data_IF_658325881554
#
_entry.id   IF_658325881554
#
_cell.length_a   1.000
_cell.length_b   1.000
_cell.length_c   1.000
_cell.angle_alpha   90.00
_cell.angle_beta   90.00
_cell.angle_gamma   90.00
#
_symmetry.space_group_name_H-M   'P 1'
#
loop_
_entity.id
_entity.type
_entity.pdbx_description
1 polymer ?
#
# COMPACT_ATOMS: atom_id res chain seq x y z
N UNK A 1 21.49 -2.95 -18.38
CA UNK A 1 21.96 -4.23 -18.28
C UNK A 1 23.15 -4.58 -17.41
N UNK A 2 23.88 -3.57 -17.06
CA UNK A 2 25.15 -4.08 -15.86
C UNK A 2 24.96 -4.45 -14.34
N UNK A 3 23.56 -3.66 -14.19
CA UNK A 3 22.71 -4.07 -13.07
C UNK A 3 22.59 -5.27 -12.46
N UNK A 4 21.71 -5.77 -13.45
CA UNK A 4 21.10 -7.95 -13.39
C UNK A 4 22.61 -8.26 -13.15
N UNK A 5 23.50 -7.96 -14.49
CA UNK A 5 24.77 -8.76 -14.65
C UNK A 5 25.10 -9.05 -13.21
N UNK A 6 25.48 -7.61 -12.20
CA UNK A 6 25.59 -7.56 -11.35
C UNK A 6 25.35 -8.61 -10.46
N UNK A 7 24.21 -9.19 -10.02
CA UNK A 7 23.35 -9.79 -9.32
C UNK A 7 22.98 -11.41 -10.16
N UNK A 8 23.62 -11.39 -10.95
CA UNK A 8 22.94 -12.79 -11.87
C UNK A 8 22.82 -13.87 -10.90
N UNK A 9 24.22 -13.91 -9.82
CA UNK A 9 24.09 -14.97 -9.12
C UNK A 9 23.04 -15.28 -7.89
N UNK A 10 22.38 -13.76 -7.76
CA UNK A 10 20.94 -13.95 -6.58
C UNK A 10 19.85 -14.14 -7.30
N UNK A 11 19.78 -14.44 -8.95
CA UNK A 11 18.91 -14.46 -9.72
C UNK A 11 18.21 -16.19 -9.41
N UNK A 12 16.57 -16.66 -8.86
CA UNK A 12 16.14 -16.88 -8.36
C UNK A 12 15.06 -18.03 -9.50
N UNK A 13 14.60 -18.71 -9.96
CA UNK A 13 13.77 -19.54 -11.00
C UNK A 13 13.08 -20.32 -10.24
N UNK A 14 11.83 -20.57 -10.90
CA UNK A 14 10.80 -20.87 -10.93
C UNK A 14 11.03 -22.14 -9.84
N UNK A 15 11.70 -23.33 -10.39
CA UNK A 15 11.89 -24.43 -9.93
C UNK A 15 12.31 -23.90 -8.37
N UNK A 16 13.32 -23.45 -8.35
CA UNK A 16 14.04 -22.98 -7.08
C UNK A 16 13.31 -22.37 -5.81
N UNK A 17 12.04 -21.66 -6.35
CA UNK A 17 10.85 -21.17 -5.60
C UNK A 17 10.09 -22.02 -5.58
N UNK A 18 9.85 -23.39 -6.36
CA UNK A 18 8.97 -24.08 -5.85
C UNK A 18 9.26 -25.00 -4.51
N UNK A 19 11.00 -25.49 -4.74
CA UNK A 19 11.79 -26.22 -3.58
C UNK A 19 11.73 -25.17 -1.79
N UNK A 20 11.94 -23.84 -2.07
CA UNK A 20 12.00 -22.86 -1.15
C UNK A 20 10.57 -21.91 -0.68
N UNK A 21 9.45 -22.66 -1.32
CA UNK A 21 8.40 -21.84 -1.19
C UNK A 21 7.70 -21.40 0.08
N UNK A 22 7.96 -21.98 1.30
CA UNK A 22 7.42 -21.64 2.59
C UNK A 22 7.98 -20.76 3.21
N UNK A 23 10.06 -20.66 2.51
CA UNK A 23 11.04 -19.46 3.19
C UNK A 23 11.05 -18.63 2.17
N UNK A 24 9.81 -18.20 1.40
CA UNK A 24 9.70 -16.87 0.46
C UNK A 24 9.07 -16.28 0.37
N UNK A 25 9.32 -14.74 0.39
CA UNK A 25 8.18 -13.83 0.06
C UNK A 25 8.60 -13.06 -0.96
N UNK A 26 7.58 -13.09 -1.47
CA UNK A 26 7.72 -12.08 -3.58
C UNK A 26 6.74 -11.13 -3.48
N UNK A 27 7.35 -9.56 -4.03
CA UNK A 27 6.65 -8.51 -4.50
C UNK A 27 6.32 -9.19 -5.31
N UNK A 28 4.82 -9.54 -5.43
CA UNK A 28 3.70 -9.86 -6.06
C UNK A 28 3.46 -8.98 -7.27
N UNK A 29 3.40 -9.21 -8.93
CA UNK A 29 2.84 -8.50 -9.72
C UNK A 29 1.78 -9.32 -10.08
N UNK A 30 0.75 -8.71 -11.05
CA UNK A 30 -0.64 -9.60 -11.49
C UNK A 30 0.23 -10.82 -12.46
N UNK A 31 0.97 -10.14 -13.54
CA UNK A 31 1.99 -11.40 -14.15
C UNK A 31 2.46 -12.28 -13.67
N UNK A 32 2.79 -12.55 -12.38
CA UNK A 32 3.82 -13.81 -11.87
C UNK A 32 2.81 -14.44 -11.54
N UNK A 33 1.23 -14.54 -11.68
CA UNK A 33 0.33 -15.66 -11.27
C UNK A 33 0.56 -16.98 -12.32
N UNK A 34 1.17 -16.70 -13.95
CA UNK A 34 1.68 -17.77 -14.45
C UNK A 34 2.55 -18.65 -14.41
N UNK A 35 3.28 -17.59 -13.63
CA UNK A 35 4.70 -18.22 -13.54
C UNK A 35 4.45 -18.98 -11.79
N UNK A 36 4.08 -18.66 -10.72
CA UNK A 36 3.48 -19.26 -9.66
C UNK A 36 2.55 -20.55 -10.09
N UNK A 37 1.60 -20.56 -11.19
CA UNK A 37 0.78 -21.35 -11.46
C UNK A 37 1.59 -22.65 -11.78
N UNK A 38 3.14 -22.66 -12.64
CA UNK A 38 3.58 -23.29 -13.74
C UNK A 38 4.51 -23.86 -12.94
N UNK A 39 5.24 -22.77 -11.58
CA UNK A 39 5.77 -23.40 -10.47
C UNK A 39 5.31 -24.62 -9.81
N UNK A 40 3.98 -24.81 -9.41
CA UNK A 40 3.44 -25.46 -8.64
C UNK A 40 3.29 -24.65 -6.86
N UNK A 41 3.75 -23.68 -6.64
CA UNK A 41 4.45 -23.11 -5.63
C UNK A 41 3.66 -22.28 -4.78
N UNK A 42 1.95 -22.39 -5.30
CA UNK A 42 0.89 -21.78 -4.84
C UNK A 42 0.94 -22.62 -3.21
N UNK A 43 1.04 -23.58 -3.26
CA UNK A 43 -0.23 -24.62 -2.00
C UNK A 43 0.23 -23.58 -0.80
N UNK A 44 -0.62 -23.15 0.54
CA UNK A 44 -0.11 -22.74 1.48
C UNK A 44 0.46 -21.87 1.36
N UNK A 45 0.22 -21.06 0.34
CA UNK A 45 0.59 -19.17 0.11
C UNK A 45 -0.31 -18.21 0.75
N UNK A 46 0.05 -16.78 1.05
CA UNK A 46 -1.24 -16.36 1.53
C UNK A 46 -0.46 -14.54 0.43
N UNK A 47 -1.92 -14.08 0.37
CA UNK A 47 -2.13 -12.73 -0.18
C UNK A 47 -1.43 -11.40 0.50
N UNK A 48 -0.55 -11.05 0.70
CA UNK A 48 -0.54 -9.90 1.34
C UNK A 48 -0.92 -8.51 0.46
N UNK A 49 -1.74 -7.57 0.64
CA UNK A 49 -2.25 -6.65 0.39
C UNK A 49 -1.97 -5.45 1.16
N UNK A 50 -0.73 -4.70 0.73
CA UNK A 50 -0.42 -3.81 1.06
C UNK A 50 -0.75 -1.92 0.49
N UNK A 51 -1.64 -2.11 -0.17
CA UNK A 51 -2.00 -0.57 -0.44
C UNK A 51 -3.34 -0.27 0.23
N UNK A 52 -3.51 1.35 0.14
CA UNK A 52 -4.95 1.61 0.04
C UNK A 52 -6.09 0.41 -0.41
N UNK A 53 -7.52 -0.03 0.05
CA UNK A 53 -7.55 -0.75 0.16
C UNK A 53 -9.26 -0.31 -1.02
N UNK A 54 -8.98 0.85 -1.36
CA UNK A 54 -9.74 1.75 -2.09
C UNK A 54 -9.59 0.99 -3.71
N UNK A 55 -8.10 1.17 -3.94
CA UNK A 55 -7.68 0.39 -4.85
C UNK A 55 -7.85 -0.75 -5.44
N UNK A 56 -8.09 -1.59 -4.22
CA UNK A 56 -8.66 -3.42 -4.30
C UNK A 56 -10.14 -2.96 -4.82
N UNK A 57 -10.77 -2.19 -4.70
CA UNK A 57 -12.50 -2.25 -5.09
C UNK A 57 -12.70 -1.60 -6.27
N UNK A 58 -11.89 -0.93 -6.89
CA UNK A 58 -11.55 -0.56 -8.21
C UNK A 58 -11.33 -1.42 -8.89
N UNK A 59 -12.17 -1.98 -10.47
CA UNK A 59 -12.10 -3.18 -11.14
C UNK A 59 -10.51 -3.53 -11.27
N UNK A 60 -9.65 -2.50 -11.16
CA UNK A 60 -8.19 -3.29 -11.58
C UNK A 60 -7.62 -4.82 -11.00
N UNK A 61 -8.04 -4.95 -9.76
CA UNK A 61 -7.78 -6.40 -9.26
C UNK A 61 -8.86 -7.12 -9.68
N UNK A 62 -9.29 -7.23 -10.35
CA UNK A 62 -10.57 -8.43 -10.37
C UNK A 62 -10.15 -9.96 -10.99
N UNK A 63 -9.38 -9.95 -12.32
CA UNK A 63 -8.42 -10.95 -12.38
C UNK A 63 -7.42 -11.67 -11.27
N UNK A 64 -7.12 -10.75 -10.37
CA UNK A 64 -6.17 -11.23 -9.22
C UNK A 64 -6.71 -11.60 -8.19
N UNK A 65 -8.41 -10.91 -8.21
CA UNK A 65 -9.79 -11.78 -6.93
C UNK A 65 -9.95 -13.01 -7.16
N UNK A 66 -10.33 -13.33 -8.53
CA UNK A 66 -10.69 -14.00 -9.16
C UNK A 66 -9.51 -15.50 -8.95
N UNK A 67 -8.33 -14.90 -9.18
CA UNK A 67 -7.33 -16.37 -9.22
C UNK A 67 -7.08 -16.17 -7.68
N UNK A 68 -7.14 -15.39 -6.70
CA UNK A 68 -7.02 -15.77 -5.10
C UNK A 68 -8.06 -16.89 -5.02
N UNK A 69 -9.39 -16.57 -5.24
CA UNK A 69 -10.42 -17.48 -5.18
C UNK A 69 -9.79 -18.83 -5.55
N UNK A 70 -9.76 -18.89 -6.83
CA UNK A 70 -9.60 -20.44 -7.82
C UNK A 70 -8.50 -21.32 -7.10
N UNK A 71 -7.50 -20.30 -6.47
CA UNK A 71 -6.01 -21.23 -5.46
C UNK A 71 -6.13 -21.11 -3.90
N UNK A 72 -7.18 -20.69 -3.77
CA UNK A 72 -7.70 -20.95 -2.39
C UNK A 72 -6.78 -20.00 -1.07
N UNK A 73 -6.36 -18.81 -1.95
CA UNK A 73 -5.47 -18.01 -1.09
C UNK A 73 -5.77 -16.89 -0.60
N UNK A 74 -5.73 -16.98 1.15
CA UNK A 74 -5.97 -15.78 2.00
C UNK A 74 -5.38 -14.89 1.52
N UNK A 75 -6.50 -13.59 1.33
CA UNK A 75 -5.43 -12.27 1.60
C UNK A 75 -6.08 -11.78 2.31
N UNK A 76 -4.46 -10.90 3.01
CA UNK A 76 -4.81 -10.25 4.07
C UNK A 76 -4.33 -8.64 4.33
N UNK A 77 -5.16 -7.53 4.20
CA UNK A 77 -4.77 -6.13 3.85
C UNK A 77 -3.87 -5.84 5.16
N UNK A 78 -3.08 -5.27 5.17
CA UNK A 78 -1.98 -4.37 5.75
C UNK A 78 -1.48 -3.24 5.00
N UNK A 79 -1.60 -2.45 5.55
CA UNK A 79 -1.17 -1.11 5.06
C UNK A 79 -0.71 -0.19 5.75
N UNK A 80 0.04 0.40 5.81
CA UNK A 80 0.58 1.73 6.31
C UNK A 80 0.23 2.35 5.79
N UNK A 81 -0.46 3.78 6.20
CA UNK A 81 -0.68 5.21 5.16
C UNK A 81 0.72 5.54 4.83
N UNK A 82 1.05 6.37 3.71
CA UNK A 82 1.56 7.56 3.52
C UNK A 82 1.48 8.62 4.43
N UNK A 83 0.13 8.88 5.06
CA UNK A 83 -0.40 10.24 5.86
C UNK A 83 0.26 9.99 7.03
N UNK A 84 0.26 11.10 7.48
CA UNK A 84 0.40 11.19 9.06
C UNK A 84 -0.95 11.15 9.66
N UNK A 85 0.06 10.27 10.97
CA UNK A 85 -0.93 10.06 12.01
C UNK A 85 -1.23 11.52 12.68
N UNK A 86 -2.31 11.40 13.43
CA UNK A 86 -3.15 12.65 14.19
C UNK A 86 -2.05 12.73 15.82
N UNK A 87 -1.12 11.83 16.14
CA UNK A 87 -0.05 12.17 17.43
C UNK A 87 0.97 13.05 16.42
N UNK A 88 1.30 12.40 15.16
CA UNK A 88 2.40 12.92 14.40
C UNK A 88 2.27 13.77 13.60
N UNK A 89 0.62 14.86 13.39
CA UNK A 89 0.40 16.19 12.78
C UNK A 89 0.58 17.08 14.14
N UNK A 90 -0.20 16.55 15.52
CA UNK A 90 -0.28 17.53 16.57
C UNK A 90 1.74 17.60 17.24
N UNK A 91 2.64 17.01 16.90
CA UNK A 91 3.73 16.99 17.24
C UNK A 91 4.46 18.04 16.32
N UNK A 92 4.03 17.71 14.94
CA UNK A 92 4.16 18.77 13.87
C UNK A 92 4.10 20.59 13.76
N UNK A 93 2.90 20.21 14.35
CA UNK A 93 1.84 21.94 14.31
C UNK A 93 2.51 21.80 15.57
N UNK A 94 2.46 21.80 17.16
CA UNK A 94 3.48 21.93 17.69
C UNK A 94 5.20 22.38 17.50
N UNK A 95 5.65 21.65 16.86
CA UNK A 95 6.89 22.51 16.27
C UNK A 95 7.29 23.62 15.69
N UNK A 96 6.18 23.70 14.97
CA UNK A 96 6.14 24.61 13.92
C UNK A 96 5.42 26.00 14.35
N UNK A 97 4.60 25.76 15.11
CA UNK A 97 3.31 26.98 15.93
C UNK A 97 3.33 27.80 14.74
N UNK A 98 1.61 27.00 13.87
CA UNK A 98 1.87 27.96 12.78
C UNK A 98 0.27 28.87 13.28
N UNK A 99 0.38 29.88 12.65
CA UNK A 99 -0.37 31.25 12.78
C UNK A 99 -1.98 30.46 12.63
N UNK A 100 -2.05 29.72 11.09
CA UNK A 100 -3.17 28.75 11.07
C UNK A 100 -2.99 27.40 10.82
N UNK A 101 -3.96 26.43 10.90
CA UNK A 101 -4.10 25.71 10.16
C UNK A 101 -4.87 24.62 9.28
N UNK A 102 -4.84 24.86 8.22
CA UNK A 102 -5.45 24.42 7.01
C UNK A 102 -5.59 23.22 6.64
N UNK A 103 -6.31 22.03 6.61
CA UNK A 103 -6.69 20.26 6.24
C UNK A 103 -6.69 20.72 4.66
N UNK A 104 -5.96 20.49 3.61
CA UNK A 104 -5.73 19.96 2.62
C UNK A 104 -5.71 17.99 2.44
N UNK A 105 -6.60 17.81 1.22
CA UNK A 105 -6.58 16.17 1.52
C UNK A 105 -6.40 15.30 2.29
N UNK A 106 -7.73 15.65 3.18
CA UNK A 106 -8.29 15.06 4.30
C UNK A 106 -9.81 14.59 4.18
N UNK A 107 -9.73 13.21 4.52
CA UNK A 107 -11.59 12.85 4.15
C UNK A 107 -12.72 13.39 5.29
N UNK A 108 -11.74 13.82 6.14
CA UNK A 108 -12.73 14.15 7.48
C UNK A 108 -11.88 15.35 8.30
N UNK A 109 -12.10 17.00 7.30
CA UNK A 109 -11.63 17.98 7.28
C UNK A 109 -11.82 18.84 9.06
N UNK A 110 -13.34 18.08 8.91
CA UNK A 110 -14.16 18.76 10.37
C UNK A 110 -13.50 18.22 11.52
N UNK A 111 -12.84 16.89 11.60
CA UNK A 111 -12.12 17.35 12.51
C UNK A 111 -11.04 17.84 13.31
N UNK A 112 -10.68 18.42 12.26
CA UNK A 112 -9.04 19.10 12.91
C UNK A 112 -9.33 19.94 13.96
N UNK A 113 -10.74 21.00 14.27
CA UNK A 113 -10.62 21.74 15.53
C UNK A 113 -10.89 20.81 16.72
N UNK A 114 -11.01 19.45 16.13
CA UNK A 114 -11.43 18.87 17.58
C UNK A 114 -9.05 18.80 18.09
N UNK A 115 -8.26 18.82 17.01
CA UNK A 115 -6.80 18.80 17.30
C UNK A 115 -6.04 19.93 17.41
N UNK A 116 -6.52 20.72 16.95
CA UNK A 116 -5.95 22.38 16.66
C UNK A 116 -7.04 23.51 17.03
N UNK A 117 -6.68 24.38 17.76
CA UNK A 117 -7.17 25.89 18.25
C UNK A 117 -7.67 27.03 16.75
N UNK A 118 -6.54 26.65 16.18
CA UNK A 118 -6.68 27.43 14.74
C UNK A 118 -6.47 27.33 13.58
N UNK A 119 -7.81 26.14 13.45
CA UNK A 119 -8.07 25.81 12.05
C UNK A 119 -8.80 26.46 11.30
N UNK A 120 -8.69 26.59 10.07
CA UNK A 120 -9.09 26.96 8.85
C UNK A 120 -10.01 26.07 7.99
N UNK A 121 -10.86 25.94 7.51
CA UNK A 121 -11.82 24.99 6.55
C UNK A 121 -12.00 25.52 5.35
N UNK A 122 -11.16 25.03 4.23
CA UNK A 122 -12.07 25.74 2.76
C UNK A 122 -12.49 24.39 2.19
N UNK A 123 -13.44 24.80 0.77
CA UNK A 123 -14.05 24.21 0.33
C UNK A 123 -12.78 23.91 -0.96
N UNK A 124 -12.98 22.89 -1.92
CA UNK A 124 -12.39 22.31 -3.17
C UNK A 124 -12.71 23.89 -3.94
N UNK A 125 -12.15 24.38 -4.74
CA UNK A 125 -11.44 25.54 -5.16
C UNK A 125 -11.88 26.70 -4.69
N UNK A 126 -12.18 26.27 -3.56
CA UNK A 126 -12.26 28.13 -2.56
C UNK A 126 -10.72 28.75 -2.80
N UNK A 127 -10.36 29.78 -2.98
CA UNK A 127 -9.07 30.65 -2.87
C UNK A 127 -9.39 31.41 -1.60
N UNK A 128 -7.70 31.10 -1.31
CA UNK A 128 -7.41 31.96 0.17
C UNK A 128 -5.93 32.65 0.35
N UNK A 129 -5.59 33.39 1.13
CA UNK A 129 -4.42 34.11 1.32
C UNK A 129 -3.87 33.37 2.58
N UNK A 130 -2.75 33.00 2.16
CA UNK A 130 -1.77 32.17 3.28
C UNK A 130 -0.90 33.32 3.75
#
# INVERSE_FOLDING_TARGET
FDLLKRHSTNRIFIEHLKQASRKSTLLFRPLHRFDLERGECLAGSTYIYSQWDGYWEQGGYDRVKDWLLKHSIPKHSIHTSGHASPTELKRFVAAIKPNKVVPIHSFFPEKYPELFPNVEIHQDGEWWEV
#
